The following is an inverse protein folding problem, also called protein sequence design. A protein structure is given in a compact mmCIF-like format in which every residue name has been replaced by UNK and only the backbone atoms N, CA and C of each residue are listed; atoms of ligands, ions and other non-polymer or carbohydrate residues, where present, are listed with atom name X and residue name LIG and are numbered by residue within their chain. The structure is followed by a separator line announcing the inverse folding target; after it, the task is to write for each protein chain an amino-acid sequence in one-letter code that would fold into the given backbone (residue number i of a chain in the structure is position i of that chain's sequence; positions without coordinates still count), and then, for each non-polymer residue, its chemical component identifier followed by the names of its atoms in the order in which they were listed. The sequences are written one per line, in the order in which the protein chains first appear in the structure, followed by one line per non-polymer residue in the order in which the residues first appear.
data_IF_001667907195
#
_entry.id   IF_001667907195
#
_cell.length_a   1.000
_cell.length_b   1.000
_cell.length_c   1.000
_cell.angle_alpha   90.00
_cell.angle_beta   90.00
_cell.angle_gamma   90.00
#
_symmetry.space_group_name_H-M   'P 1'
#
loop_
_entity.id
_entity.type
_entity.pdbx_description
1 polymer ?
#
# COMPACT_ATOMS: atom_id res chain seq x y z
N UNK A 1 -22.11 2.40 19.33
CA UNK A 1 -20.39 3.28 19.67
C UNK A 1 -20.34 4.09 19.67
N UNK A 2 -19.60 4.69 20.57
CA UNK A 2 -19.42 6.49 20.31
C UNK A 2 -17.96 6.31 20.65
N UNK A 3 -17.01 7.48 19.43
CA UNK A 3 -15.70 7.50 19.49
C UNK A 3 -15.53 8.87 20.34
N UNK A 4 -14.32 8.23 21.19
CA UNK A 4 -13.52 9.11 22.02
C UNK A 4 -13.32 10.63 21.18
N UNK A 5 -13.19 11.38 21.98
CA UNK A 5 -12.98 13.01 21.26
C UNK A 5 -11.33 13.11 20.96
N UNK A 6 -10.45 11.77 20.90
CA UNK A 6 -9.24 11.77 20.34
C UNK A 6 -9.37 10.79 19.10
N UNK A 7 -10.11 10.16 18.79
CA UNK A 7 -10.43 9.11 17.77
C UNK A 7 -11.60 10.09 16.53
N UNK A 8 -12.32 10.94 16.94
CA UNK A 8 -13.31 11.77 16.43
C UNK A 8 -12.20 13.46 15.98
N UNK A 9 -11.48 13.32 16.52
CA UNK A 9 -10.67 14.47 16.05
C UNK A 9 -9.88 14.25 14.82
N UNK A 10 -9.27 13.02 15.11
CA UNK A 10 -8.50 12.07 13.93
C UNK A 10 -9.48 11.61 12.76
N UNK A 11 -10.36 11.40 12.69
CA UNK A 11 -11.44 11.20 12.11
C UNK A 11 -11.66 12.43 10.86
N UNK A 12 -12.28 13.29 11.49
CA UNK A 12 -12.38 14.97 11.59
C UNK A 12 -11.51 15.26 10.20
N UNK A 13 -10.35 15.38 10.21
CA UNK A 13 -10.02 15.68 9.13
C UNK A 13 -10.08 14.63 7.81
N UNK A 14 -10.14 14.02 7.50
CA UNK A 14 -10.68 13.20 6.76
C UNK A 14 -12.52 13.14 6.31
N UNK A 15 -13.37 13.93 7.22
CA UNK A 15 -14.39 14.08 6.93
C UNK A 15 -14.75 15.73 6.26
N UNK A 16 -13.83 16.45 6.26
CA UNK A 16 -13.58 17.93 5.69
C UNK A 16 -13.28 17.89 4.41
N UNK A 17 -14.49 18.18 3.10
CA UNK A 17 -14.05 18.01 1.78
C UNK A 17 -12.98 18.95 1.21
N UNK A 18 -12.60 20.32 1.99
CA UNK A 18 -11.45 21.30 1.83
C UNK A 18 -10.61 21.16 2.01
N UNK A 19 -10.15 19.86 2.61
CA UNK A 19 -8.75 19.10 2.90
C UNK A 19 -8.21 18.32 1.99
N UNK A 20 -6.46 18.11 1.93
CA UNK A 20 -6.38 17.54 1.20
C UNK A 20 -6.52 15.79 1.34
N UNK A 21 -6.47 15.59 2.69
CA UNK A 21 -6.54 13.83 3.42
C UNK A 21 -8.48 13.44 3.08
N UNK A 22 -9.30 14.71 2.87
CA UNK A 22 -10.40 13.93 2.29
C UNK A 22 -10.44 13.54 1.16
N UNK A 23 -9.41 14.66 -0.01
CA UNK A 23 -9.33 14.13 -1.48
C UNK A 23 -8.27 12.89 -1.41
N UNK A 24 -7.60 12.29 -0.74
CA UNK A 24 -6.68 11.32 -0.49
C UNK A 24 -7.27 10.24 -0.27
N UNK A 25 -8.34 10.25 0.49
CA UNK A 25 -9.41 8.98 0.64
C UNK A 25 -10.44 8.59 0.01
N UNK A 26 -11.27 9.92 -0.75
CA UNK A 26 -12.15 9.95 -1.86
C UNK A 26 -11.14 9.33 -2.97
N UNK A 27 -9.95 9.56 -3.16
CA UNK A 27 -9.62 9.25 -4.74
C UNK A 27 -8.83 7.50 -4.34
N UNK A 28 -8.81 6.92 -2.96
CA UNK A 28 -8.49 5.72 -2.35
C UNK A 28 -9.83 5.00 -2.92
N UNK A 29 -11.19 5.62 -2.00
CA UNK A 29 -12.25 4.95 -2.32
C UNK A 29 -13.00 5.01 -3.44
N UNK A 30 -12.46 5.60 -4.56
CA UNK A 30 -12.85 5.60 -5.81
C UNK A 30 -12.45 4.48 -6.80
N UNK A 31 -11.35 4.03 -6.22
CA UNK A 31 -10.16 2.79 -6.34
C UNK A 31 -10.68 1.65 -5.91
N UNK A 32 -11.19 1.70 -4.62
CA UNK A 32 -11.83 0.39 -4.14
C UNK A 32 -13.04 0.10 -4.03
N UNK A 33 -13.96 1.14 -5.12
CA UNK A 33 -15.26 0.65 -5.06
C UNK A 33 -16.32 1.00 -4.38
N UNK A 34 -15.73 2.16 -3.26
CA UNK A 34 -16.79 3.13 -2.43
C UNK A 34 -17.68 3.87 -3.40
N UNK A 35 -19.03 4.08 -2.47
CA UNK A 35 -19.90 4.40 -3.49
C UNK A 35 -19.40 5.65 -2.27
N UNK A 36 -18.21 7.00 -2.49
CA UNK A 36 -18.49 8.27 -1.79
C UNK A 36 -18.70 8.46 -0.59
N UNK A 37 -17.98 9.42 0.11
CA UNK A 37 -17.89 9.49 1.60
C UNK A 37 -18.68 10.42 2.06
N UNK A 38 -20.27 10.69 1.27
CA UNK A 38 -21.17 11.80 1.98
C UNK A 38 -21.55 11.15 3.88
N UNK A 39 -21.18 10.39 4.32
CA UNK A 39 -21.36 10.26 5.75
C UNK A 39 -20.21 9.82 6.43
N UNK A 40 -20.07 10.25 7.35
CA UNK A 40 -18.99 9.74 8.84
C UNK A 40 -18.96 8.66 8.48
N UNK A 41 -19.76 7.90 8.75
CA UNK A 41 -20.32 6.54 8.91
C UNK A 41 -19.06 5.95 7.69
N UNK A 42 -19.21 6.22 6.11
CA UNK A 42 -18.95 6.05 4.82
C UNK A 42 -17.33 6.48 4.72
N UNK A 43 -16.76 7.62 5.70
CA UNK A 43 -15.68 7.94 6.20
C UNK A 43 -14.51 6.96 6.71
N UNK A 44 -15.31 6.73 7.97
CA UNK A 44 -14.84 5.68 8.94
C UNK A 44 -14.88 4.06 8.31
N UNK A 45 -15.80 3.43 7.51
CA UNK A 45 -15.73 2.61 6.65
C UNK A 45 -13.87 2.75 5.72
N UNK A 46 -14.53 3.58 5.06
CA UNK A 46 -13.11 3.76 4.14
C UNK A 46 -11.90 3.86 5.02
N UNK A 47 -11.35 4.07 5.93
CA UNK A 47 -10.34 4.52 7.01
C UNK A 47 -10.11 3.37 7.32
N UNK A 48 -11.37 2.12 7.80
CA UNK A 48 -11.21 0.87 8.12
C UNK A 48 -10.66 -0.08 7.18
N UNK A 49 -10.99 0.00 6.19
CA UNK A 49 -10.28 -0.59 4.89
C UNK A 49 -8.94 -0.46 4.74
N UNK A 50 -8.99 0.88 4.31
CA UNK A 50 -7.41 1.12 4.23
C UNK A 50 -6.87 0.74 4.92
N UNK A 51 -6.72 1.00 6.25
CA UNK A 51 -5.94 0.76 7.12
C UNK A 51 -5.39 -0.71 7.54
N UNK A 52 -6.51 -1.47 6.71
CA UNK A 52 -6.74 -3.11 7.03
C UNK A 52 -5.41 -3.28 6.12
N UNK A 53 -5.78 -2.87 4.69
CA UNK A 53 -4.69 -2.91 3.47
C UNK A 53 -3.63 -2.38 3.71
N UNK A 54 -2.91 -1.46 4.22
CA UNK A 54 -1.91 -0.54 4.59
C UNK A 54 -1.47 -1.65 5.86
N UNK A 55 -1.99 -2.12 6.45
CA UNK A 55 -1.16 -3.57 7.51
C UNK A 55 -1.11 -4.67 6.77
N UNK A 56 -1.54 -5.04 5.87
CA UNK A 56 -1.37 -6.27 5.21
C UNK A 56 0.23 -6.19 4.11
N UNK A 57 0.06 -4.77 3.42
CA UNK A 57 0.84 -4.61 2.67
C UNK A 57 2.50 -4.38 3.68
N UNK A 58 2.24 -3.56 4.46
CA UNK A 58 3.50 -3.59 5.65
C UNK A 58 3.62 -5.31 5.56
N UNK A 59 2.88 -6.16 6.14
CA UNK A 59 2.96 -7.75 6.72
C UNK A 59 3.95 -7.77 5.52
N UNK A 60 3.14 -7.57 4.41
CA UNK A 60 3.68 -8.95 3.57
C UNK A 60 5.56 -8.11 3.35
N UNK A 61 5.97 -7.12 3.64
CA UNK A 61 6.96 -6.23 2.90
C UNK A 61 7.99 -6.99 4.37
N UNK A 62 7.91 -6.72 5.09
CA UNK A 62 8.34 -7.82 6.87
C UNK A 62 8.95 -9.09 5.93
N UNK A 63 7.64 -9.79 5.69
CA UNK A 63 7.93 -11.25 5.53
C UNK A 63 9.10 -11.48 4.09
N UNK A 64 8.44 -10.03 3.23
CA UNK A 64 9.53 -10.54 1.85
C UNK A 64 11.11 -9.87 2.45
N UNK A 65 10.99 -9.07 3.39
CA UNK A 65 12.98 -8.73 4.05
C UNK A 65 13.10 -10.06 4.82
N UNK A 66 12.43 -11.00 5.26
CA UNK A 66 13.07 -12.07 6.74
C UNK A 66 13.48 -12.75 5.54
N UNK A 67 12.95 -13.07 4.18
CA UNK A 67 13.02 -14.12 3.52
C UNK A 67 14.46 -13.74 2.61
N UNK A 68 14.30 -12.63 2.18
CA UNK A 68 15.56 -11.84 1.61
C UNK A 68 17.00 -11.96 2.43
N UNK A 69 17.04 -11.61 3.80
CA UNK A 69 17.69 -12.14 5.09
C UNK A 69 18.38 -13.21 5.23
N UNK A 70 17.70 -14.27 5.08
CA UNK A 70 17.86 -15.40 4.91
C UNK A 70 18.48 -16.16 4.18
N UNK A 71 18.17 -15.37 2.73
CA UNK A 71 18.82 -16.33 1.96
C UNK A 71 20.31 -16.60 1.91
N UNK A 72 20.77 -17.86 1.42
CA UNK A 72 21.70 -18.69 1.58
C UNK A 72 22.69 -17.53 0.45
N UNK A 73 24.32 -17.72 0.85
CA UNK A 73 25.17 -17.46 -0.01
C UNK A 73 25.19 -17.83 -1.35
N UNK A 74 24.98 -19.24 -1.68
CA UNK A 74 24.47 -19.87 -2.74
C UNK A 74 22.81 -19.70 -3.79
N UNK A 75 22.24 -19.08 -3.03
CA UNK A 75 21.00 -18.31 -3.68
C UNK A 75 21.13 -17.56 -4.05
N UNK A 76 21.89 -16.56 -3.34
CA UNK A 76 22.50 -15.52 -3.60
C UNK A 76 23.40 -15.15 -4.93
N UNK A 77 24.12 -15.75 -5.15
CA UNK A 77 24.92 -16.09 -6.64
C UNK A 77 23.97 -16.37 -7.67
N UNK A 78 23.31 -17.58 -7.33
CA UNK A 78 22.29 -17.60 -8.28
C UNK A 78 21.81 -16.98 -8.57
N UNK A 79 20.87 -16.15 -7.69
CA UNK A 79 20.29 -15.35 -8.36
C UNK A 79 20.94 -13.96 -9.88
N UNK A 80 22.45 -13.77 -9.17
CA UNK A 80 23.07 -12.54 -9.04
C UNK A 80 23.27 -13.34 -10.93
N UNK A 81 23.54 -14.48 -10.84
CA UNK A 81 23.89 -15.11 -12.43
C UNK A 81 22.46 -15.09 -13.57
N UNK A 82 21.45 -15.57 -12.83
CA UNK A 82 19.72 -15.17 -13.55
C UNK A 82 19.94 -13.98 -14.00
N UNK A 83 19.95 -13.25 -13.31
CA UNK A 83 20.06 -11.20 -13.07
C UNK A 83 20.90 -11.05 -14.76
N UNK A 84 22.14 -11.33 -14.73
CA UNK A 84 23.05 -11.05 -15.58
C UNK A 84 22.59 -11.91 -16.91
N UNK A 85 22.35 -12.70 -16.73
CA UNK A 85 21.39 -13.56 -18.03
C UNK A 85 20.41 -13.18 -18.98
N UNK A 86 19.46 -12.49 -18.03
CA UNK A 86 18.19 -11.46 -18.30
C UNK A 86 18.55 -10.16 -18.63
N UNK A 87 19.51 -9.72 -18.26
CA UNK A 87 20.14 -8.39 -18.94
C UNK A 87 20.90 -8.18 -20.07
N UNK A 88 21.57 -9.31 -20.29
CA UNK A 88 22.58 -9.94 -21.30
C UNK A 88 21.63 -10.63 -22.84
N UNK A 89 20.01 -10.86 -22.31
CA UNK A 89 18.99 -11.35 -23.42
C UNK A 89 18.40 -10.04 -23.29
N UNK A 90 17.81 -8.95 -22.57
CA UNK A 90 17.21 -7.72 -22.49
C UNK A 90 17.96 -6.95 -23.94
N UNK A 91 19.23 -6.38 -23.52
CA UNK A 91 20.13 -5.88 -24.56
C UNK A 91 20.52 -6.61 -25.85
N UNK A 92 20.01 -7.51 -25.74
CA UNK A 92 20.25 -8.46 -26.74
C UNK A 92 18.51 -8.43 -27.76
N UNK A 93 17.87 -7.51 -27.42
CA UNK A 93 16.69 -7.31 -28.32
C UNK A 93 15.99 -5.95 -28.11
N UNK A 94 17.28 -5.00 -27.92
CA UNK A 94 16.58 -3.51 -28.27
C UNK A 94 17.69 -3.14 -29.30
N UNK A 95 16.88 -2.66 -30.71
CA UNK A 95 18.12 -2.63 -31.62
C UNK A 95 18.33 -0.67 -31.13
N UNK A 96 19.19 -0.35 -31.06
CA UNK A 96 19.66 0.79 -31.15
C UNK A 96 18.45 2.17 -32.07
#
# INVERSE_FOLDING_TARGET
MTLAEAEESSVSIFSNPQRSEHAALTSWAAQHGFAGLGSEASVIRALVQAGAEALREDALDRAYAEVAASASQAERDENRAIRSRYVERTERFVPG
#
